data_IF_839544074359
#
_entry.id   IF_839544074359
#
_cell.length_a   1.000
_cell.length_b   1.000
_cell.length_c   1.000
_cell.angle_alpha   90.00
_cell.angle_beta   90.00
_cell.angle_gamma   90.00
#
_symmetry.space_group_name_H-M   'P 1'
#
loop_
_entity.id
_entity.type
_entity.pdbx_description
1 polymer ?
#
# COMPACT_ATOMS: atom_id res chain seq x y z
N UNK A 1 56.50 21.43 -42.62
CA UNK A 1 56.48 19.77 -43.12
C UNK A 1 55.54 19.36 -43.62
N UNK A 2 55.07 18.88 -45.05
CA UNK A 2 54.12 17.95 -44.99
C UNK A 2 53.68 17.02 -44.30
N UNK A 3 52.16 16.35 -43.80
CA UNK A 3 52.47 15.50 -42.93
C UNK A 3 51.99 14.36 -43.83
N UNK A 4 52.77 13.49 -42.87
CA UNK A 4 52.79 11.83 -44.18
C UNK A 4 51.23 11.55 -43.69
N UNK A 5 50.81 11.35 -45.09
CA UNK A 5 49.49 11.00 -45.58
C UNK A 5 49.49 8.54 -45.29
N UNK A 6 50.88 8.52 -45.38
CA UNK A 6 50.54 7.17 -45.27
C UNK A 6 50.76 6.88 -43.25
N UNK A 7 51.29 7.91 -42.70
CA UNK A 7 51.30 7.74 -41.35
C UNK A 7 49.44 8.23 -40.69
N UNK A 8 48.98 9.29 -41.49
CA UNK A 8 47.65 9.43 -41.12
C UNK A 8 46.78 8.09 -41.29
N UNK A 9 46.94 7.47 -42.34
CA UNK A 9 45.84 6.71 -42.38
C UNK A 9 46.40 5.19 -42.07
N UNK A 10 47.01 5.11 -41.86
CA UNK A 10 47.65 3.93 -40.77
C UNK A 10 46.62 4.17 -39.39
N UNK A 11 46.88 5.38 -38.62
CA UNK A 11 46.27 5.78 -37.54
C UNK A 11 44.78 5.82 -37.45
N UNK A 12 44.42 6.17 -38.45
CA UNK A 12 42.58 6.02 -38.82
C UNK A 12 42.25 4.85 -39.16
N UNK A 13 43.19 4.00 -39.79
CA UNK A 13 42.76 2.97 -40.18
C UNK A 13 42.69 1.78 -38.39
N UNK A 14 43.96 1.86 -37.54
CA UNK A 14 44.25 1.30 -36.49
C UNK A 14 42.78 1.68 -35.62
N UNK A 15 43.02 2.68 -35.59
CA UNK A 15 41.63 3.64 -34.72
C UNK A 15 40.04 2.84 -35.38
N UNK A 16 40.26 2.96 -36.42
CA UNK A 16 38.91 2.51 -37.14
C UNK A 16 38.68 1.03 -36.90
N UNK A 17 40.13 -0.35 -36.63
CA UNK A 17 39.58 -1.78 -36.58
C UNK A 17 39.73 -1.76 -34.76
N UNK A 18 40.14 -0.65 -34.24
CA UNK A 18 39.69 -0.81 -32.99
C UNK A 18 38.76 -0.64 -31.95
N UNK A 19 37.68 0.49 -32.78
CA UNK A 19 36.48 0.88 -32.31
C UNK A 19 35.32 -0.12 -32.92
N UNK A 20 35.79 -0.51 -34.28
CA UNK A 20 35.17 -1.85 -34.99
C UNK A 20 34.99 -2.80 -34.13
N UNK A 21 36.20 -3.80 -33.57
CA UNK A 21 36.42 -4.68 -32.34
C UNK A 21 35.70 -4.33 -31.24
N UNK A 22 36.05 -3.55 -30.83
CA UNK A 22 35.26 -2.74 -29.51
C UNK A 22 33.66 -3.31 -29.90
N UNK A 23 33.40 -2.41 -30.76
CA UNK A 23 31.86 -2.62 -30.93
C UNK A 23 31.11 -4.40 -31.22
N UNK A 24 31.86 -5.02 -31.77
CA UNK A 24 31.54 -5.89 -32.49
C UNK A 24 31.83 -6.88 -30.32
N UNK A 25 32.58 -6.49 -30.37
CA UNK A 25 33.15 -7.58 -29.16
C UNK A 25 31.54 -6.56 -27.68
N UNK A 26 31.74 -5.49 -27.85
CA UNK A 26 30.24 -5.09 -27.18
C UNK A 26 28.90 -5.52 -27.47
N UNK A 27 28.70 -5.74 -29.13
CA UNK A 27 27.37 -6.33 -29.42
C UNK A 27 27.35 -8.01 -29.31
N UNK A 28 28.59 -8.65 -28.81
CA UNK A 28 28.65 -10.27 -28.67
C UNK A 28 28.18 -10.04 -27.24
N UNK A 29 29.04 -9.24 -26.66
CA UNK A 29 28.20 -9.27 -24.91
C UNK A 29 27.38 -8.76 -24.51
N UNK A 30 26.43 -7.97 -25.18
CA UNK A 30 25.29 -7.79 -25.46
C UNK A 30 24.46 -9.03 -25.67
N UNK A 31 24.49 -9.52 -26.82
CA UNK A 31 23.48 -10.92 -26.99
C UNK A 31 23.69 -11.71 -26.49
N UNK A 32 24.83 -12.36 -25.55
CA UNK A 32 24.59 -13.59 -24.91
C UNK A 32 25.12 -13.35 -23.65
N UNK A 33 24.60 -11.84 -22.82
CA UNK A 33 24.38 -11.47 -21.47
C UNK A 33 25.36 -11.89 -20.93
N UNK A 34 26.51 -11.34 -21.03
CA UNK A 34 27.81 -12.12 -20.82
C UNK A 34 27.74 -11.63 -19.15
N UNK A 35 28.89 -11.97 -18.41
CA UNK A 35 29.84 -10.87 -17.26
C UNK A 35 29.64 -9.64 -17.19
N UNK A 36 30.52 -9.48 -18.42
CA UNK A 36 31.20 -7.43 -18.76
C UNK A 36 29.51 -6.78 -18.86
N UNK A 37 28.63 -7.13 -19.52
CA UNK A 37 27.33 -6.92 -19.85
C UNK A 37 26.59 -6.54 -18.50
N UNK A 38 26.21 -7.57 -17.77
CA UNK A 38 25.80 -7.73 -16.60
C UNK A 38 26.09 -6.76 -15.57
N UNK A 39 27.84 -6.53 -15.89
CA UNK A 39 28.51 -5.25 -14.85
C UNK A 39 28.45 -4.32 -15.10
N UNK A 40 28.15 -3.64 -16.60
CA UNK A 40 27.71 -2.95 -17.38
C UNK A 40 26.59 -2.15 -16.98
N UNK A 41 25.41 -3.01 -16.95
CA UNK A 41 23.77 -2.63 -16.96
C UNK A 41 23.69 -2.73 -15.33
N UNK A 42 24.40 -3.28 -14.71
CA UNK A 42 24.35 -2.98 -13.04
C UNK A 42 24.68 -1.78 -12.63
N UNK A 43 25.65 -1.19 -12.93
CA UNK A 43 26.48 0.02 -13.35
C UNK A 43 25.91 1.08 -13.31
N UNK A 44 25.33 0.84 -14.08
CA UNK A 44 23.93 1.56 -15.27
C UNK A 44 22.89 2.31 -14.32
N UNK A 45 22.43 0.93 -13.73
CA UNK A 45 21.62 0.93 -12.87
C UNK A 45 21.60 1.62 -11.49
N UNK A 46 22.56 1.36 -11.48
CA UNK A 46 23.25 2.02 -9.88
C UNK A 46 23.09 3.41 -10.08
N UNK A 47 23.54 3.96 -11.19
CA UNK A 47 23.79 5.51 -11.27
C UNK A 47 22.16 6.14 -11.80
N UNK A 48 21.30 5.38 -12.26
CA UNK A 48 20.27 5.52 -12.74
C UNK A 48 19.21 5.70 -11.39
N UNK A 49 19.43 4.85 -10.46
CA UNK A 49 19.18 4.74 -9.20
C UNK A 49 19.27 6.21 -8.50
N UNK A 50 20.55 6.31 -8.20
CA UNK A 50 21.53 7.26 -7.55
C UNK A 50 21.22 8.77 -7.80
N UNK A 51 20.94 8.73 -9.76
CA UNK A 51 20.34 9.75 -9.87
C UNK A 51 18.81 10.14 -9.39
N UNK A 52 18.03 9.40 -9.20
CA UNK A 52 16.35 9.28 -9.03
C UNK A 52 16.30 9.25 -7.69
N UNK A 53 16.79 8.90 -7.14
CA UNK A 53 16.84 8.92 -5.29
C UNK A 53 17.44 10.36 -4.88
N UNK A 54 18.36 10.85 -5.77
CA UNK A 54 19.00 11.95 -4.79
C UNK A 54 18.57 13.25 -4.52
N UNK A 55 17.61 13.31 -4.61
CA UNK A 55 16.56 14.49 -4.13
C UNK A 55 15.77 13.80 -2.56
N UNK A 56 15.58 12.93 -2.57
CA UNK A 56 15.29 11.96 -1.69
C UNK A 56 16.31 12.07 -0.22
N UNK A 57 17.24 11.73 -0.92
CA UNK A 57 18.59 11.20 0.10
C UNK A 57 19.55 12.72 0.41
N UNK A 58 19.11 13.91 -0.15
CA UNK A 58 19.77 15.31 0.49
C UNK A 58 18.72 16.01 0.93
N UNK A 59 17.46 15.16 0.91
CA UNK A 59 16.31 16.13 1.23
C UNK A 59 16.06 17.34 1.00
N UNK A 60 16.02 17.16 -0.15
CA UNK A 60 15.52 18.94 -1.22
C UNK A 60 14.28 18.32 -1.71
N UNK A 61 13.77 17.41 -2.03
CA UNK A 61 11.90 16.73 -2.56
C UNK A 61 11.77 15.08 -2.07
N UNK A 62 10.81 15.31 -1.12
CA UNK A 62 10.43 13.74 -1.36
C UNK A 62 9.38 12.94 -2.40
N UNK A 63 10.23 12.63 -3.18
CA UNK A 63 9.70 12.38 -4.39
C UNK A 63 8.98 10.95 -4.51
N UNK A 64 9.29 9.94 -3.38
CA UNK A 64 8.25 8.89 -3.11
C UNK A 64 6.80 9.50 -2.45
N UNK A 65 7.02 10.18 -2.35
CA UNK A 65 5.42 11.01 -0.98
C UNK A 65 4.88 11.52 -1.40
N UNK A 66 5.13 12.42 -2.61
CA UNK A 66 4.32 13.30 -2.93
C UNK A 66 3.80 12.87 -5.07
N UNK A 67 2.76 13.61 -5.28
CA UNK A 67 2.26 13.25 -6.04
C UNK A 67 1.61 14.19 -6.53
N UNK A 68 1.82 14.56 -7.99
CA UNK A 68 0.85 16.00 -9.27
C UNK A 68 -0.19 16.02 -8.53
N UNK A 69 -0.65 17.44 -8.27
CA UNK A 69 -1.77 18.28 -7.92
C UNK A 69 -3.12 17.70 -9.19
N UNK A 70 -4.17 17.62 -8.30
CA UNK A 70 -5.23 17.26 -9.25
C UNK A 70 -6.62 17.65 -9.06
N UNK A 71 -6.95 18.31 -7.86
CA UNK A 71 -7.73 19.23 -7.36
C UNK A 71 -7.34 20.14 -6.74
N UNK A 72 -7.83 21.42 -6.89
CA UNK A 72 -8.06 22.66 -5.91
C UNK A 72 -7.45 22.83 -4.52
N UNK A 73 -7.23 23.59 -4.09
CA UNK A 73 -7.23 24.03 -2.58
C UNK A 73 -6.53 23.19 -1.43
N UNK A 74 -6.38 23.34 -0.28
CA UNK A 74 -5.74 22.74 0.97
C UNK A 74 -6.29 22.96 1.93
N UNK A 75 -6.04 21.77 2.96
CA UNK A 75 -6.60 21.51 3.85
C UNK A 75 -8.47 20.91 3.71
N UNK A 76 -9.12 21.93 4.62
CA UNK A 76 -11.09 21.63 4.11
C UNK A 76 -10.94 22.80 3.38
N UNK A 77 -11.58 21.84 2.45
CA UNK A 77 -12.31 22.61 0.69
C UNK A 77 -13.59 22.32 0.75
N UNK A 78 -14.17 21.59 1.05
CA UNK A 78 -15.30 21.15 1.54
C UNK A 78 -15.87 20.96 2.85
N UNK A 79 -17.23 21.34 3.22
CA UNK A 79 -17.70 21.40 4.53
C UNK A 79 -19.08 21.43 4.86
N UNK A 80 -20.06 20.86 4.34
CA UNK A 80 -21.43 20.38 4.21
C UNK A 80 -22.03 19.16 5.17
N UNK A 81 -21.37 18.74 6.06
CA UNK A 81 -21.98 17.73 6.77
C UNK A 81 -23.39 17.98 7.93
N UNK A 82 -24.20 17.50 7.73
CA UNK A 82 -25.64 17.50 8.55
C UNK A 82 -25.10 17.75 9.59
N UNK A 83 -25.91 18.13 10.89
CA UNK A 83 -26.10 18.58 12.16
C UNK A 83 -25.18 18.60 12.91
N UNK A 84 -24.17 19.02 12.65
CA UNK A 84 -23.33 20.06 13.42
C UNK A 84 -22.43 18.33 13.99
N UNK A 85 -22.41 17.30 14.18
CA UNK A 85 -21.73 15.86 14.58
C UNK A 85 -20.22 16.46 15.04
N UNK A 86 -19.80 16.32 16.15
CA UNK A 86 -18.52 16.31 16.20
C UNK A 86 -17.65 15.08 16.08
N UNK A 87 -17.72 14.42 14.87
CA UNK A 87 -16.84 13.84 14.76
C UNK A 87 -15.70 14.06 14.40
N UNK A 88 -14.59 13.72 14.70
CA UNK A 88 -13.10 13.78 14.13
C UNK A 88 -12.63 12.69 13.17
N UNK A 89 -12.29 13.13 12.34
CA UNK A 89 -10.97 12.38 11.24
C UNK A 89 -9.75 12.31 11.56
N UNK A 90 -9.39 10.85 11.87
CA UNK A 90 -8.24 10.96 12.23
C UNK A 90 -7.38 10.13 10.68
N UNK A 91 -6.34 11.20 10.08
CA UNK A 91 -5.55 10.91 9.55
C UNK A 91 -3.94 10.81 9.25
N UNK A 92 -3.98 9.41 8.18
CA UNK A 92 -2.35 9.05 8.23
C UNK A 92 -1.85 9.47 7.15
N UNK A 93 -0.62 9.96 6.49
CA UNK A 93 0.44 10.20 6.08
C UNK A 93 1.62 10.84 5.70
N UNK A 94 2.04 11.69 4.92
CA UNK A 94 3.18 12.60 5.00
C UNK A 94 2.54 13.75 4.67
N UNK A 95 3.03 14.44 5.59
CA UNK A 95 2.40 16.07 6.20
C UNK A 95 3.66 16.98 6.21
N UNK A 96 3.64 17.98 5.28
CA UNK A 96 5.10 19.08 4.74
C UNK A 96 6.16 18.05 4.63
N UNK A 97 7.17 17.54 5.46
CA UNK A 97 7.96 16.88 5.04
C UNK A 97 8.43 15.73 6.13
N UNK A 98 7.34 15.41 7.02
CA UNK A 98 7.22 13.97 8.11
C UNK A 98 6.34 13.21 7.77
N UNK A 99 6.30 11.84 8.14
CA UNK A 99 5.33 10.72 8.14
C UNK A 99 4.52 11.54 9.31
N UNK A 100 3.19 11.43 9.78
CA UNK A 100 3.03 12.05 10.89
C UNK A 100 1.21 11.46 10.48
N UNK A 101 0.52 11.31 12.03
CA UNK A 101 -0.98 10.91 12.26
C UNK A 101 -1.39 12.07 12.49
N UNK A 102 -2.81 12.40 12.01
CA UNK A 102 -3.25 13.39 12.87
C UNK A 102 -4.60 13.46 12.90
N UNK A 103 -4.87 14.07 13.91
CA UNK A 103 -6.64 13.96 14.76
C UNK A 103 -6.99 15.17 14.28
N UNK A 104 -8.12 15.59 13.57
CA UNK A 104 -8.48 16.78 13.13
C UNK A 104 -10.16 16.96 13.47
N UNK A 105 -10.55 18.40 13.45
CA UNK A 105 -11.95 18.14 13.31
C UNK A 105 -12.69 18.59 11.84
N UNK A 106 -13.97 18.45 11.69
CA UNK A 106 -14.53 18.56 10.55
C UNK A 106 -14.00 20.13 9.43
N UNK A 107 -13.67 21.28 10.82
CA UNK A 107 -13.23 22.25 10.01
C UNK A 107 -11.72 22.42 9.52
N UNK A 108 -11.10 21.37 10.05
CA UNK A 108 -9.38 21.41 9.72
C UNK A 108 -8.61 21.35 10.57
N UNK A 109 -9.25 21.85 11.51
CA UNK A 109 -8.57 21.82 13.02
C UNK A 109 -7.80 20.82 13.43
N UNK A 110 -6.72 20.97 13.80
CA UNK A 110 -5.97 19.94 14.71
C UNK A 110 -6.29 19.87 15.75
N UNK A 111 -5.93 19.07 16.35
CA UNK A 111 -6.34 18.16 17.84
C UNK A 111 -5.17 17.56 18.33
N UNK A 112 -4.89 16.86 17.98
CA UNK A 112 -4.02 16.09 18.29
C UNK A 112 -2.40 15.61 16.99
N UNK A 113 -1.92 15.75 17.05
CA UNK A 113 -0.54 15.19 15.82
C UNK A 113 0.43 13.86 16.51
N UNK A 114 0.78 13.07 15.69
CA UNK A 114 2.34 12.39 16.14
C UNK A 114 2.89 12.26 14.99
N UNK A 115 4.18 12.98 15.05
CA UNK A 115 5.04 13.01 13.97
C UNK A 115 6.11 11.74 14.33
N UNK A 116 6.31 11.21 13.41
CA UNK A 116 7.00 10.07 13.98
C UNK A 116 8.13 9.73 12.50
N UNK A 117 9.54 9.58 13.28
CA UNK A 117 10.58 9.19 12.36
C UNK A 117 11.10 7.58 12.76
N UNK A 118 10.83 6.71 11.36
CA UNK A 118 11.27 5.72 11.26
C UNK A 118 12.62 5.46 12.51
N UNK A 119 13.61 6.07 11.97
CA UNK A 119 15.30 5.99 12.26
C UNK A 119 15.18 5.93 13.91
N UNK A 120 14.29 7.12 14.58
CA UNK A 120 14.14 7.64 16.36
C UNK A 120 13.41 5.88 16.77
N UNK A 121 12.74 5.42 15.97
CA UNK A 121 11.88 4.52 16.58
C UNK A 121 12.41 3.35 16.65
N UNK A 122 13.35 2.62 15.67
CA UNK A 122 14.13 1.92 15.18
C UNK A 122 15.13 2.14 14.90
N UNK A 123 16.41 2.25 16.10
CA UNK A 123 17.50 2.87 15.83
C UNK A 123 18.31 1.58 15.42
N UNK A 124 17.85 0.47 15.80
CA UNK A 124 18.77 -0.47 15.38
C UNK A 124 17.40 -1.87 14.23
N UNK A 125 17.77 -1.59 12.60
CA UNK A 125 17.13 -1.70 11.62
C UNK A 125 17.66 -3.26 11.17
N UNK A 126 18.10 -3.49 12.13
CA UNK A 126 18.93 -5.18 11.79
C UNK A 126 17.98 -6.32 11.39
N UNK A 127 16.60 -6.32 11.69
CA UNK A 127 15.85 -6.80 11.41
C UNK A 127 15.02 -6.85 9.91
N UNK A 128 15.48 -5.74 9.32
CA UNK A 128 14.89 -5.70 8.19
C UNK A 128 16.18 -6.09 7.25
N UNK A 129 15.62 -7.23 5.78
CA UNK A 129 16.80 -7.19 4.84
C UNK A 129 17.36 -5.69 3.68
N UNK A 130 16.53 -4.89 3.65
CA UNK A 130 16.85 -3.85 3.08
C UNK A 130 16.15 -2.30 3.88
N UNK A 131 16.81 -1.59 5.35
CA UNK A 131 15.67 -0.93 6.19
C UNK A 131 15.87 0.66 5.06
N UNK A 132 15.07 1.23 5.28
CA UNK A 132 15.17 2.67 4.85
C UNK A 132 16.32 3.81 4.48
N UNK A 133 16.68 4.23 3.53
CA UNK A 133 17.80 5.00 3.35
C UNK A 133 17.63 5.84 4.06
N UNK A 134 16.34 6.83 4.80
CA UNK A 134 16.00 8.14 5.36
C UNK A 134 14.71 7.46 6.11
N UNK A 135 14.12 8.90 6.76
CA UNK A 135 12.79 8.76 6.88
C UNK A 135 11.82 8.70 5.93
N UNK A 136 12.26 9.79 4.65
CA UNK A 136 11.74 9.88 3.82
C UNK A 136 11.49 8.46 2.42
N UNK A 137 12.22 7.34 3.05
CA UNK A 137 11.87 5.79 2.21
C UNK A 137 11.27 4.96 2.61
N UNK A 138 10.16 5.28 3.97
CA UNK A 138 9.54 4.94 4.48
C UNK A 138 8.07 5.55 4.79
N UNK A 139 7.02 4.59 4.50
CA UNK A 139 6.40 5.26 4.35
C UNK A 139 4.96 4.56 5.53
N UNK A 140 3.94 5.28 6.21
CA UNK A 140 3.21 4.49 7.05
C UNK A 140 2.05 4.18 6.52
N UNK A 141 1.62 2.89 6.51
CA UNK A 141 -0.09 2.18 6.05
C UNK A 141 -0.54 1.94 7.53
N UNK A 142 -1.89 1.38 7.44
CA UNK A 142 -2.74 0.58 8.44
C UNK A 142 -1.97 1.37 9.46
N UNK A 143 -3.64 2.63 10.12
CA UNK A 143 -3.54 2.98 11.17
C UNK A 143 -4.65 3.28 11.84
N UNK A 144 -4.91 3.17 13.17
CA UNK A 144 -5.74 3.56 13.95
C UNK A 144 -6.07 4.27 15.06
N UNK A 145 -6.86 4.68 15.53
CA UNK A 145 -6.62 4.78 17.26
C UNK A 145 -7.63 3.98 18.04
N UNK A 146 -7.03 4.74 19.76
CA UNK A 146 -7.82 3.58 20.55
C UNK A 146 -8.27 4.25 21.00
N UNK A 147 -9.33 3.98 22.18
CA UNK A 147 -10.60 4.89 22.84
C UNK A 147 -9.83 5.67 24.04
N UNK A 148 -8.33 5.17 24.72
CA UNK A 148 -7.29 5.72 25.48
C UNK A 148 -6.87 6.86 24.71
N UNK A 149 -6.90 7.02 23.32
CA UNK A 149 -6.18 8.05 22.42
C UNK A 149 -4.82 7.53 21.78
N UNK A 150 -4.11 6.27 22.27
CA UNK A 150 -3.17 6.19 21.56
C UNK A 150 -3.34 5.24 20.08
N UNK A 151 -2.50 5.71 19.77
CA UNK A 151 -2.50 5.09 17.81
C UNK A 151 -1.26 3.93 17.28
N UNK A 152 -2.27 3.29 17.23
CA UNK A 152 -1.12 1.92 16.34
C UNK A 152 -1.13 1.98 14.59
N UNK A 153 0.10 2.16 14.16
CA UNK A 153 -0.02 2.15 12.39
C UNK A 153 1.28 1.22 12.56
N UNK A 154 1.53 0.84 10.81
CA UNK A 154 2.48 0.42 10.59
C UNK A 154 3.29 1.49 9.71
N UNK A 155 4.85 0.84 10.12
CA UNK A 155 5.92 1.31 8.88
C UNK A 155 5.89 0.57 7.83
N UNK A 156 5.30 0.61 6.66
CA UNK A 156 5.11 0.08 5.34
C UNK A 156 6.01 -1.32 5.30
N UNK A 157 6.04 -2.55 5.74
CA UNK A 157 7.05 -3.42 5.39
C UNK A 157 7.72 -3.55 6.87
N UNK A 158 7.85 -2.53 7.50
CA UNK A 158 9.25 -2.20 8.39
C UNK A 158 9.09 -2.34 9.59
N UNK A 159 7.77 -1.95 10.38
CA UNK A 159 7.58 -2.29 11.92
C UNK A 159 6.04 -2.02 12.26
N UNK A 160 5.44 -2.45 13.43
CA UNK A 160 4.39 -2.09 13.64
C UNK A 160 4.77 -1.38 14.72
N UNK A 161 4.17 -0.26 15.17
CA UNK A 161 4.09 0.60 16.11
C UNK A 161 3.15 1.20 17.54
N UNK A 162 2.85 1.26 18.51
CA UNK A 162 1.99 1.85 19.35
C UNK A 162 2.54 2.60 20.37
N UNK A 163 1.70 4.00 19.76
CA UNK A 163 2.42 5.55 20.59
C UNK A 163 1.25 5.84 21.83
N UNK A 164 1.60 6.43 22.89
CA UNK A 164 0.76 6.87 23.12
C UNK A 164 -0.10 8.39 22.95
N UNK A 165 -1.19 8.67 23.65
CA UNK A 165 -1.76 10.22 23.03
C UNK A 165 -0.61 10.92 22.92
N UNK A 166 0.65 11.13 23.74
CA UNK A 166 1.38 12.26 23.44
C UNK A 166 2.88 11.65 22.46
N UNK A 167 2.80 10.67 22.01
CA UNK A 167 3.55 10.41 20.66
C UNK A 167 5.04 9.61 21.79
N UNK A 168 4.69 8.87 22.66
CA UNK A 168 5.76 8.47 23.44
C UNK A 168 5.60 7.13 23.04
N UNK A 169 6.51 6.49 22.43
CA UNK A 169 6.79 4.79 22.24
C UNK A 169 6.04 3.58 23.50
N UNK A 170 4.86 3.51 23.24
CA UNK A 170 4.65 2.07 24.16
C UNK A 170 5.26 0.64 23.65
N UNK A 171 5.27 0.49 22.64
CA UNK A 171 6.28 -0.65 22.39
C UNK A 171 6.36 -0.51 20.86
N UNK A 172 7.26 -0.82 19.95
CA UNK A 172 7.67 -1.20 18.82
C UNK A 172 7.92 -2.63 18.41
N UNK A 173 7.09 -3.26 17.15
CA UNK A 173 6.97 -4.57 16.49
C UNK A 173 8.11 -4.63 15.40
N UNK A 174 9.45 -5.20 15.35
CA UNK A 174 10.32 -5.44 14.15
C UNK A 174 9.45 -6.47 13.38
N UNK A 175 8.52 -6.30 13.16
CA UNK A 175 7.97 -7.32 12.00
C UNK A 175 7.65 -6.69 10.58
N UNK A 176 8.03 -7.48 9.54
CA UNK A 176 7.43 -6.89 7.80
C UNK A 176 5.56 -6.71 8.03
N UNK A 177 5.03 -5.39 8.99
CA UNK A 177 3.60 -5.42 8.73
C UNK A 177 3.46 -4.53 7.73
N UNK A 178 2.02 -4.69 6.95
CA UNK A 178 2.01 -3.72 5.76
C UNK A 178 0.28 -3.63 5.81
N UNK A 179 -0.25 -2.02 4.99
CA UNK A 179 -1.40 -1.98 4.63
C UNK A 179 -2.69 -1.74 5.38
N UNK A 180 -2.62 -2.80 6.14
CA UNK A 180 -3.95 -2.73 7.39
C UNK A 180 -3.58 -2.73 9.10
N UNK A 181 -4.03 -2.28 9.57
CA UNK A 181 -4.29 -2.86 11.13
C UNK A 181 -5.70 -2.91 11.47
N UNK A 182 -6.60 -3.89 12.11
CA UNK A 182 -7.88 -4.00 12.18
C UNK A 182 -7.72 -4.42 13.65
N UNK A 183 -8.70 -3.68 14.06
CA UNK A 183 -9.37 -4.33 15.80
C UNK A 183 -9.70 -5.48 15.67
N UNK A 184 -9.64 -6.01 16.70
CA UNK A 184 -10.40 -7.66 16.82
C UNK A 184 -11.31 -7.76 18.04
N UNK A 185 -12.43 -8.50 18.06
CA UNK A 185 -13.15 -8.64 19.15
C UNK A 185 -12.80 -9.55 19.80
N UNK A 186 -12.16 -10.27 19.48
CA UNK A 186 -11.24 -11.45 20.44
C UNK A 186 -10.14 -10.95 21.08
N UNK A 187 -10.19 -9.13 20.82
CA UNK A 187 -9.01 -8.84 21.45
C UNK A 187 -7.79 -8.63 20.42
N UNK A 188 -6.77 -7.50 20.55
CA UNK A 188 -5.29 -6.84 19.72
C UNK A 188 -5.90 -6.46 18.24
N UNK A 189 -5.30 -7.03 17.24
CA UNK A 189 -5.02 -6.65 15.93
C UNK A 189 -5.08 -7.72 14.97
N UNK A 190 -5.57 -7.39 13.92
CA UNK A 190 -5.56 -8.49 12.45
C UNK A 190 -4.67 -7.76 11.46
N UNK A 191 -3.22 -8.12 11.33
CA UNK A 191 -2.18 -7.48 10.62
C UNK A 191 -1.88 -8.20 9.55
N UNK A 192 -2.01 -7.62 8.06
CA UNK A 192 -1.02 -8.37 6.89
C UNK A 192 0.21 -8.42 7.92
N UNK A 193 1.31 -9.09 7.52
CA UNK A 193 2.71 -9.25 7.62
C UNK A 193 3.24 -10.37 6.24
N UNK A 194 4.41 -9.99 6.61
CA UNK A 194 5.36 -10.96 5.20
C UNK A 194 6.32 -11.52 5.82
N UNK A 195 6.73 -12.86 5.47
CA UNK A 195 8.58 -13.39 5.82
C UNK A 195 9.25 -13.59 4.53
N UNK A 196 10.25 -13.48 4.40
CA UNK A 196 11.15 -13.71 3.64
C UNK A 196 11.72 -15.44 3.38
N UNK A 197 11.61 -15.76 2.24
CA UNK A 197 11.98 -17.31 2.20
C UNK A 197 13.38 -17.09 1.44
N UNK A 198 14.54 -17.32 1.88
CA UNK A 198 15.97 -17.84 1.36
C UNK A 198 15.61 -18.14 0.46
N UNK A 199 16.34 -18.04 -0.92
CA UNK A 199 17.32 -18.83 -1.77
C UNK A 199 17.57 -20.78 -1.92
N UNK A 200 18.36 -21.05 -0.45
CA UNK A 200 18.70 -21.86 0.09
C UNK A 200 17.80 -22.57 0.56
N UNK A 201 16.57 -22.13 1.27
CA UNK A 201 15.61 -22.84 1.62
C UNK A 201 14.80 -24.01 1.10
N UNK A 202 14.12 -24.98 1.35
CA UNK A 202 13.65 -25.84 0.37
C UNK A 202 12.30 -24.88 0.44
N UNK A 203 11.59 -25.25 -0.56
CA UNK A 203 9.68 -24.37 -1.10
C UNK A 203 9.26 -25.20 -0.19
N UNK A 204 8.17 -24.37 0.62
CA UNK A 204 7.08 -25.03 1.09
C UNK A 204 5.77 -25.10 0.07
N UNK A 205 6.09 -23.96 -1.09
CA UNK A 205 4.75 -23.73 -2.07
C UNK A 205 5.09 -24.30 -3.64
N UNK A 206 5.28 -25.46 -3.78
CA UNK A 206 5.83 -26.20 -5.28
C UNK A 206 4.52 -25.06 -5.95
N UNK A 207 4.92 -24.71 -7.51
CA UNK A 207 6.02 -24.57 -8.23
C UNK A 207 7.06 -23.39 -7.77
N UNK A 208 6.94 -22.31 -6.61
CA UNK A 208 7.32 -21.15 -6.18
C UNK A 208 9.02 -21.60 -5.58
N UNK A 209 9.82 -20.98 -6.13
CA UNK A 209 11.25 -20.94 -5.79
C UNK A 209 11.51 -20.26 -5.22
N UNK A 210 12.23 -20.18 -3.87
CA UNK A 210 12.87 -19.50 -3.09
C UNK A 210 14.15 -18.57 -4.40
N UNK A 211 14.67 -17.25 -4.02
CA UNK A 211 13.57 -16.47 -2.65
C UNK A 211 12.27 -15.94 -3.12
N UNK A 212 11.39 -16.02 -2.39
CA UNK A 212 10.28 -15.17 -2.44
C UNK A 212 9.99 -14.88 -1.01
N UNK A 213 8.74 -13.81 -1.32
CA UNK A 213 8.11 -13.38 0.40
C UNK A 213 6.56 -13.92 0.46
N UNK A 214 6.25 -14.22 1.36
CA UNK A 214 5.02 -15.07 1.98
C UNK A 214 4.49 -14.11 3.14
N UNK A 215 3.19 -13.67 2.53
CA UNK A 215 2.17 -13.15 2.96
C UNK A 215 1.78 -13.88 3.99
N UNK A 216 1.64 -13.32 5.12
CA UNK A 216 0.84 -13.95 6.73
C UNK A 216 -0.24 -12.94 7.07
N UNK A 217 -0.65 -13.25 8.30
CA UNK A 217 -2.19 -13.09 8.77
C UNK A 217 -1.37 -12.82 9.96
N UNK A 218 -0.91 -11.85 10.79
CA UNK A 218 -0.86 -11.74 12.40
C UNK A 218 -1.76 -11.43 12.84
N UNK A 219 -1.74 -12.10 14.07
CA UNK A 219 -2.47 -11.79 15.26
C UNK A 219 -1.81 -11.20 16.58
N UNK A 220 -2.17 -9.48 16.73
CA UNK A 220 -0.94 -9.16 17.63
C UNK A 220 -1.64 -8.79 18.63
N UNK A 221 -1.12 -9.03 20.18
CA UNK A 221 -2.03 -8.22 21.18
C UNK A 221 -1.73 -7.11 21.51
N UNK A 222 -2.63 -6.57 22.39
CA UNK A 222 -2.35 -5.11 23.05
C UNK A 222 -1.42 -4.55 23.17
N UNK A 223 -0.81 -5.27 23.77
CA UNK A 223 0.92 -5.04 24.48
C UNK A 223 2.02 -5.54 23.32
N UNK A 224 1.57 -5.60 22.27
CA UNK A 224 2.44 -6.12 20.93
C UNK A 224 3.19 -6.79 20.70
N UNK A 225 2.36 -8.13 21.07
CA UNK A 225 3.04 -9.26 20.67
C UNK A 225 2.33 -10.37 19.73
N UNK A 226 3.23 -10.94 18.55
CA UNK A 226 2.29 -11.97 17.79
C UNK A 226 2.33 -12.84 18.31
N UNK A 227 0.47 -12.99 18.79
CA UNK A 227 0.05 -14.00 19.45
C UNK A 227 -0.39 -15.37 18.67
N UNK A 228 -0.24 -14.93 17.71
CA UNK A 228 -0.82 -16.24 16.25
C UNK A 228 -0.38 -15.27 14.78
N UNK A 229 0.17 -16.46 13.74
CA UNK A 229 0.00 -15.91 12.41
C UNK A 229 0.07 -17.24 11.28
N UNK A 230 -0.76 -16.57 10.17
CA UNK A 230 -1.25 -17.71 9.65
C UNK A 230 -0.45 -17.64 7.52
N UNK A 231 0.07 -18.76 7.58
CA UNK A 231 0.41 -18.19 6.23
C UNK A 231 -0.50 -18.21 4.83
N UNK A 232 -0.73 -17.13 4.56
CA UNK A 232 -1.75 -16.58 3.15
C UNK A 232 -1.49 -18.35 1.55
N UNK A 233 -0.32 -18.65 1.04
CA UNK A 233 -0.31 -19.32 0.74
C UNK A 233 -0.51 -20.62 0.94
N UNK A 234 -0.05 -20.88 2.36
CA UNK A 234 -0.41 -22.14 3.05
C UNK A 234 -1.95 -22.31 2.75
N UNK A 235 -2.76 -21.40 3.27
CA UNK A 235 -4.43 -21.72 2.98
C UNK A 235 -4.75 -22.48 1.75
N UNK A 236 -4.08 -21.80 0.32
CA UNK A 236 -4.32 -22.00 -0.62
C UNK A 236 -4.38 -23.93 -0.76
N UNK A 237 -2.58 -24.31 -0.01
CA UNK A 237 -2.79 -25.38 -0.72
C UNK A 237 -3.19 -26.09 1.09
N UNK A 238 -3.61 -25.77 1.49
CA UNK A 238 -4.32 -26.88 2.55
C UNK A 238 -5.86 -26.83 2.65
N UNK A 239 -6.36 -25.77 1.73
CA UNK A 239 -7.90 -25.87 1.16
C UNK A 239 -7.72 -26.83 -0.65
N UNK A 240 -6.95 -27.26 -0.93
CA UNK A 240 -6.76 -27.87 -2.52
C UNK A 240 -7.02 -26.59 -3.35
N UNK A 241 -6.62 -25.99 -2.87
CA UNK A 241 -6.33 -24.28 -4.22
C UNK A 241 -5.37 -23.84 -4.65
N UNK A 242 -4.33 -24.82 -4.67
CA UNK A 242 -2.68 -24.24 -5.04
C UNK A 242 -2.79 -23.82 -6.17
N UNK A 243 -3.18 -24.50 -7.19
CA UNK A 243 -3.98 -23.90 -8.45
C UNK A 243 -3.99 -22.54 -9.28
N UNK A 244 -4.86 -22.17 -8.15
CA UNK A 244 -5.13 -20.80 -8.10
C UNK A 244 -3.97 -19.73 -8.14
N UNK A 245 -2.67 -19.85 -7.25
CA UNK A 245 -1.77 -19.47 -7.31
C UNK A 245 -0.69 -18.95 -8.76
N UNK A 246 -1.25 -20.10 -9.38
CA UNK A 246 -0.83 -19.89 -11.15
C UNK A 246 -1.25 -19.72 -12.15
N UNK A 247 -2.52 -19.40 -11.26
CA UNK A 247 -3.87 -19.48 -12.45
C UNK A 247 -3.63 -17.84 -13.54
N UNK A 248 -2.54 -16.94 -12.96
CA UNK A 248 -2.06 -15.89 -13.81
C UNK A 248 -1.17 -15.81 -14.56
N UNK A 249 -0.55 -16.82 -14.92
CA UNK A 249 0.66 -16.91 -15.84
C UNK A 249 1.96 -16.35 -15.33
N UNK A 250 1.79 -14.75 -14.42
CA UNK A 250 2.52 -14.35 -14.00
C UNK A 250 3.60 -14.05 -13.28
N UNK A 251 3.80 -15.04 -12.57
CA UNK A 251 4.68 -15.32 -11.09
C UNK A 251 6.49 -16.17 -11.93
N UNK A 252 5.89 -16.52 -13.24
CA UNK A 252 6.82 -17.53 -13.75
C UNK A 252 7.90 -16.56 -14.02
N UNK A 253 7.95 -14.90 -14.81
CA UNK A 253 8.59 -14.03 -15.39
C UNK A 253 9.48 -13.28 -14.51
N UNK A 254 10.42 -13.76 -13.71
CA UNK A 254 11.07 -12.87 -12.48
C UNK A 254 11.12 -11.38 -13.34
N UNK A 255 10.80 -10.27 -13.36
CA UNK A 255 11.19 -9.29 -14.47
C UNK A 255 11.16 -7.68 -13.42
N UNK A 256 10.70 -8.01 -12.43
CA UNK A 256 10.57 -6.62 -11.26
C UNK A 256 11.24 -7.11 -10.27
N UNK A 257 11.28 -6.11 -8.90
CA UNK A 257 10.98 -6.51 -7.30
C UNK A 257 10.36 -7.19 -6.95
N UNK A 258 8.81 -6.36 -7.18
CA UNK A 258 7.85 -7.06 -6.68
C UNK A 258 7.79 -8.45 -7.39
N UNK A 259 7.63 -9.13 -8.46
CA UNK A 259 7.89 -10.01 -8.93
C UNK A 259 8.33 -11.28 -7.86
N UNK A 260 8.51 -11.09 -7.09
CA UNK A 260 9.19 -12.23 -5.48
C UNK A 260 7.97 -12.08 -4.19
N UNK A 261 6.87 -11.63 -4.54
CA UNK A 261 5.77 -11.76 -3.90
C UNK A 261 5.06 -12.63 -4.55
N UNK A 262 4.32 -13.64 -3.42
CA UNK A 262 3.32 -14.60 -4.09
C UNK A 262 1.65 -14.21 -4.57
N UNK A 263 1.23 -13.57 -3.35
CA UNK A 263 -0.38 -13.20 -3.37
C UNK A 263 -0.21 -11.22 -3.21
N UNK A 264 0.78 -10.98 -2.49
CA UNK A 264 0.49 -9.35 -2.45
C UNK A 264 -1.44 -9.48 -1.85
N UNK A 265 -1.18 -9.36 -0.26
CA UNK A 265 -2.40 -9.27 0.99
C UNK A 265 -2.02 -7.90 1.26
N UNK A 266 -3.65 -7.08 0.90
CA UNK A 266 -3.33 -5.82 1.60
C UNK A 266 -4.85 -5.16 2.03
N UNK A 267 -5.30 -6.13 3.04
CA UNK A 267 -6.47 -5.60 3.68
C UNK A 267 -6.75 -7.37 4.29
N UNK A 268 -6.73 -7.28 5.51
CA UNK A 268 -7.80 -8.44 6.63
C UNK A 268 -8.80 -7.77 7.14
N UNK A 269 -9.58 -7.74 7.23
CA UNK A 269 -11.12 -7.30 8.19
C UNK A 269 -11.88 -8.02 8.77
N UNK A 270 -11.87 -8.22 9.76
CA UNK A 270 -12.65 -9.02 10.89
C UNK A 270 -14.43 -8.76 10.43
N UNK A 271 -15.11 -9.52 10.43
CA UNK A 271 -16.71 -9.93 10.09
C UNK A 271 -17.46 -9.60 12.15
N UNK A 272 -17.33 -8.65 12.39
CA UNK A 272 -17.44 -7.99 13.56
C UNK A 272 -19.50 -8.98 13.83
N UNK A 273 -19.22 -9.05 15.43
CA UNK A 273 -20.49 -9.83 15.50
C UNK A 273 -21.98 -8.93 15.90
N UNK A 274 -21.68 -7.66 15.59
CA UNK A 274 -23.03 -6.78 15.03
C UNK A 274 -23.88 -6.98 14.04
N UNK A 275 -22.91 -7.60 13.14
CA UNK A 275 -23.35 -7.89 11.82
C UNK A 275 -23.22 -9.09 11.24
N UNK A 276 -22.99 -9.85 11.95
CA UNK A 276 -22.69 -11.53 11.38
C UNK A 276 -24.08 -11.85 10.92
N UNK A 277 -25.27 -11.86 11.88
CA UNK A 277 -26.34 -12.28 11.31
C UNK A 277 -26.73 -11.80 9.81
N UNK A 278 -26.11 -10.87 9.44
CA UNK A 278 -26.79 -10.77 7.38
C UNK A 278 -26.02 -11.44 6.65
N UNK A 279 -25.05 -12.36 7.12
CA UNK A 279 -24.31 -12.97 6.13
C UNK A 279 -24.44 -14.32 6.53
N UNK A 280 -25.15 -15.22 5.43
CA UNK A 280 -25.29 -16.52 5.77
C UNK A 280 -24.55 -17.81 5.16
N UNK A 281 -23.09 -17.12 4.95
CA UNK A 281 -22.34 -18.19 4.74
C UNK A 281 -20.84 -17.98 6.00
N UNK A 282 -21.16 -17.13 6.68
CA UNK A 282 -20.17 -16.50 7.17
C UNK A 282 -20.49 -16.72 9.30
N UNK A 283 -19.48 -16.53 9.86
CA UNK A 283 -19.90 -16.52 11.26
C UNK A 283 -18.42 -15.75 11.56
N UNK A 284 -19.59 -14.86 13.10
CA UNK A 284 -18.44 -14.15 13.56
C UNK A 284 -16.79 -14.25 13.83
N UNK A 285 -15.79 -12.91 13.84
CA UNK A 285 -14.56 -13.65 13.60
C UNK A 285 -14.54 -13.85 12.26
N UNK A 286 -14.71 -14.29 11.25
CA UNK A 286 -14.61 -14.59 10.02
C UNK A 286 -13.35 -13.50 9.30
N UNK A 287 -12.44 -13.67 8.47
CA UNK A 287 -11.75 -12.72 8.46
C UNK A 287 -12.29 -12.71 6.30
N UNK A 288 -12.44 -11.21 6.24
CA UNK A 288 -11.86 -11.14 4.67
C UNK A 288 -10.62 -10.62 4.09
N UNK A 289 -10.65 -11.67 3.33
CA UNK A 289 -8.85 -11.07 3.07
C UNK A 289 -9.03 -10.10 1.22
N UNK A 290 -7.77 -9.62 1.10
CA UNK A 290 -7.96 -8.80 -0.49
C UNK A 290 -6.29 -8.95 -0.53
N UNK A 291 -6.67 -9.82 -1.92
CA UNK A 291 -5.27 -10.25 -2.14
C UNK A 291 -4.87 -9.78 -4.13
N UNK A 292 -4.28 -8.59 -3.95
CA UNK A 292 -4.11 -8.11 -5.34
C UNK A 292 -3.80 -8.18 -6.25
N UNK A 293 -2.54 -9.44 -6.56
CA UNK A 293 -1.91 -9.70 -7.46
C UNK A 293 -2.71 -11.17 -8.53
N UNK A 294 -3.75 -11.84 -7.23
CA UNK A 294 -4.84 -12.69 -8.16
C UNK A 294 -6.04 -11.67 -8.60
N UNK A 295 -6.58 -10.55 -8.26
CA UNK A 295 -7.74 -9.82 -8.24
C UNK A 295 -8.77 -10.45 -7.32
N UNK A 296 -8.46 -11.38 -6.33
CA UNK A 296 -9.33 -11.97 -5.51
C UNK A 296 -9.61 -11.27 -4.01
N UNK A 297 -10.72 -11.47 -4.05
CA UNK A 297 -11.09 -11.53 -2.16
C UNK A 297 -11.65 -12.79 -1.74
N UNK A 298 -11.23 -13.18 -0.32
CA UNK A 298 -11.67 -14.50 -0.08
C UNK A 298 -12.09 -14.30 1.38
N UNK A 299 -12.56 -15.69 1.61
CA UNK A 299 -13.32 -15.20 3.31
C UNK A 299 -12.96 -16.34 4.12
N UNK A 300 -11.88 -16.56 4.96
CA UNK A 300 -11.59 -17.35 6.05
C UNK A 300 -11.78 -17.95 7.31
N UNK A 301 -11.86 -18.89 8.09
CA UNK A 301 -12.06 -18.99 9.45
C UNK A 301 -10.69 -19.07 9.84
N UNK A 302 -10.49 -17.93 10.55
CA UNK A 302 -8.82 -18.20 11.08
C UNK A 302 -8.26 -19.12 12.32
N UNK A 303 -9.72 -19.63 12.77
CA UNK A 303 -9.21 -20.63 13.84
C UNK A 303 -9.26 -22.69 12.85
N UNK A 304 -10.05 -22.48 11.84
CA UNK A 304 -9.79 -23.74 11.59
C UNK A 304 -8.81 -23.41 10.02
N UNK A 305 -9.00 -22.48 9.53
CA UNK A 305 -8.09 -22.19 8.25
C UNK A 305 -8.89 -23.30 7.12
N UNK A 306 -9.88 -22.98 7.25
CA UNK A 306 -10.95 -23.14 6.00
C UNK A 306 -10.93 -21.85 4.88
N UNK A 307 -10.75 -21.94 4.09
CA UNK A 307 -11.66 -21.18 2.87
C UNK A 307 -12.62 -21.55 2.62
N UNK A 308 -13.70 -20.43 3.24
CA UNK A 308 -15.63 -20.51 3.20
C UNK A 308 -15.70 -19.82 1.81
N UNK A 309 -14.92 -18.95 1.24
CA UNK A 309 -15.67 -18.23 -0.05
C UNK A 309 -14.25 -17.64 -0.52
N UNK A 310 -14.50 -17.54 -2.14
CA UNK A 310 -13.59 -16.75 -2.77
C UNK A 310 -14.18 -16.26 -3.85
N UNK A 311 -13.58 -15.28 -4.54
CA UNK A 311 -13.93 -14.56 -5.85
C UNK A 311 -12.84 -13.72 -6.69
N UNK A 312 -13.01 -14.25 -7.89
CA UNK A 312 -11.76 -12.96 -8.27
C UNK A 312 -12.31 -11.92 -9.41
N UNK A 313 -12.30 -10.84 -9.23
CA UNK A 313 -12.90 -9.87 -10.05
C UNK A 313 -14.22 -9.66 -9.47
N UNK A 314 -15.44 -9.07 -9.75
CA UNK A 314 -15.19 -8.01 -11.40
C UNK A 314 -13.74 -6.53 -10.95
N UNK A 315 -13.48 -6.42 -9.89
CA UNK A 315 -12.21 -5.85 -9.88
C UNK A 315 -10.89 -6.15 -10.26
N UNK A 316 -10.01 -5.14 -10.45
CA UNK A 316 -9.12 -5.13 -11.20
C UNK A 316 -8.02 -4.39 -9.46
N UNK A 317 -6.82 -5.46 -9.42
CA UNK A 317 -5.57 -4.95 -8.74
C UNK A 317 -6.03 -4.49 -7.23
N UNK A 318 -7.45 -4.64 -6.80
CA UNK A 318 -8.33 -3.82 -6.01
C UNK A 318 -7.24 -3.59 -4.36
N UNK A 319 -7.94 -3.30 -3.60
CA UNK A 319 -7.55 -2.87 -1.81
C UNK A 319 -8.72 -2.53 -1.25
N UNK A 320 -8.40 -3.17 0.12
CA UNK A 320 -9.58 -2.53 0.98
C UNK A 320 -10.71 -3.29 0.95
N UNK A 321 -10.94 -4.49 0.77
CA UNK A 321 -12.53 -4.94 1.66
C UNK A 321 -12.64 -5.25 2.99
N UNK A 322 -14.32 -4.91 2.51
CA UNK A 322 -14.83 -4.52 4.09
C UNK A 322 -15.89 -5.67 4.42
N UNK A 323 -16.56 -5.96 5.03
CA UNK A 323 -18.19 -6.62 5.36
C UNK A 323 -18.85 -5.69 5.65
N UNK A 324 -20.02 -5.18 4.92
CA UNK A 324 -20.56 -4.15 5.27
C UNK A 324 -22.57 -4.38 5.73
N UNK A 325 -22.88 -4.16 6.53
CA UNK A 325 -24.19 -4.34 7.16
C UNK A 325 -25.17 -4.31 5.73
N UNK A 326 -26.26 -5.46 5.98
CA UNK A 326 -27.04 -5.92 4.90
C UNK A 326 -25.95 -7.08 4.14
N UNK A 327 -25.28 -7.65 4.40
CA UNK A 327 -24.86 -8.98 4.03
C UNK A 327 -23.68 -8.90 2.88
N UNK A 328 -22.97 -7.92 2.40
CA UNK A 328 -22.48 -7.95 1.19
C UNK A 328 -20.57 -7.21 1.53
N UNK A 329 -19.79 -7.26 0.66
CA UNK A 329 -18.35 -7.12 0.72
C UNK A 329 -18.64 -6.16 -0.36
N UNK A 330 -17.63 -5.00 0.55
CA UNK A 330 -17.24 -4.00 -0.23
C UNK A 330 -15.98 -3.82 -0.53
N UNK A 331 -15.22 -3.66 -2.03
CA UNK A 331 -14.13 -3.27 -2.70
C UNK A 331 -13.78 -1.48 -2.93
N UNK A 332 -12.56 -1.56 -2.29
CA UNK A 332 -11.25 -0.42 -3.27
C UNK A 332 -11.30 -0.85 -4.70
N UNK A 333 -11.54 -0.98 -5.83
CA UNK A 333 -11.06 -1.11 -6.99
C UNK A 333 -10.27 0.03 -7.67
N UNK A 334 -9.24 -0.46 -7.32
CA UNK A 334 -7.96 0.27 -7.91
C UNK A 334 -8.27 0.46 -10.05
N UNK A 335 -8.93 -0.37 -9.88
CA UNK A 335 -9.31 -0.99 -11.78
C UNK A 335 -8.18 -0.43 -12.40
N UNK A 336 -6.85 -0.89 -12.71
CA UNK A 336 -5.76 -0.56 -13.18
C UNK A 336 -5.08 -1.86 -13.30
N UNK A 337 -4.30 -2.05 -14.89
CA UNK A 337 -3.92 -3.11 -15.24
C UNK A 337 -2.22 -3.16 -14.89
N UNK A 338 -1.65 -4.00 -14.97
CA UNK A 338 -0.36 -4.00 -14.37
C UNK A 338 0.85 -3.18 -15.05
N UNK A 339 0.27 -2.72 -16.83
CA UNK A 339 1.00 -2.19 -17.27
C UNK A 339 0.91 -0.56 -17.23
N UNK A 340 -0.45 -0.58 -16.08
CA UNK A 340 -0.19 1.48 -15.77
C UNK A 340 0.72 1.59 -14.89
N UNK A 341 2.12 0.55 -14.57
CA UNK A 341 3.40 0.78 -13.78
C UNK A 341 4.15 0.82 -15.02
N UNK A 342 4.82 1.91 -15.10
CA UNK A 342 5.80 2.19 -16.80
C UNK A 342 6.66 0.56 -17.10
N UNK A 343 6.95 0.38 -17.96
CA UNK A 343 7.81 -0.91 -18.44
C UNK A 343 8.82 -0.49 -17.77
N UNK A 344 9.69 0.48 -17.03
CA UNK A 344 10.85 1.15 -16.72
C UNK A 344 10.75 -0.13 -15.20
N UNK A 345 11.98 0.00 -14.41
CA UNK A 345 12.40 -0.24 -12.77
C UNK A 345 11.98 0.60 -12.42
N UNK A 346 11.08 1.81 -13.10
CA UNK A 346 10.94 3.70 -12.22
C UNK A 346 10.30 2.77 -11.11
N UNK A 347 10.77 3.12 -10.06
CA UNK A 347 10.08 2.95 -8.45
C UNK A 347 9.29 4.48 -8.14
N UNK A 348 9.45 5.69 -9.42
CA UNK A 348 8.11 6.50 -9.06
C UNK A 348 7.16 6.12 -9.15
N UNK A 349 5.87 5.68 -8.71
CA UNK A 349 4.77 5.21 -8.55
C UNK A 349 3.88 6.60 -8.81
N UNK A 350 4.04 7.37 -9.88
CA UNK A 350 3.39 8.57 -10.49
C UNK A 350 2.28 7.98 -11.42
N UNK A 351 1.05 8.41 -10.88
CA UNK A 351 0.19 7.21 -11.64
C UNK A 351 0.41 8.27 -13.23
N UNK A 352 0.46 7.15 -14.00
CA UNK A 352 -0.14 7.87 -15.74
C UNK A 352 -1.80 8.58 -15.89
N UNK A 353 -1.92 9.35 -15.74
CA UNK A 353 -3.18 10.52 -15.41
C UNK A 353 -3.33 10.01 -17.30
N UNK A 354 -2.83 9.94 -18.21
CA UNK A 354 -3.34 9.91 -19.80
C UNK A 354 -3.64 8.71 -20.25
N UNK A 355 -4.52 8.20 -19.27
CA UNK A 355 -4.90 6.91 -19.53
C UNK A 355 -6.21 6.45 -18.71
N UNK A 356 -7.34 6.40 -19.66
CA UNK A 356 -8.54 5.97 -19.30
C UNK A 356 -8.74 5.39 -18.34
N UNK A 357 -8.85 5.28 -16.58
CA UNK A 357 -9.11 4.56 -15.81
C UNK A 357 -9.54 5.57 -15.25
N UNK A 358 -10.51 4.90 -14.09
CA UNK A 358 -10.98 5.51 -12.92
C UNK A 358 -10.91 4.31 -11.96
N UNK A 359 -10.92 4.83 -10.67
CA UNK A 359 -11.26 3.89 -9.40
C UNK A 359 -12.87 3.91 -8.84
N UNK A 360 -13.16 3.03 -8.59
CA UNK A 360 -14.75 2.92 -8.05
C UNK A 360 -14.52 1.76 -6.89
N UNK A 361 -15.38 2.22 -5.93
CA UNK A 361 -15.80 1.07 -4.62
C UNK A 361 -17.21 0.05 -5.52
N UNK A 362 -16.82 -1.16 -5.27
CA UNK A 362 -17.96 -1.94 -5.67
C UNK A 362 -18.20 -2.41 -4.14
N UNK A 363 -19.58 -3.11 -4.75
CA UNK A 363 -20.32 -4.13 -3.28
C UNK A 363 -20.67 -5.31 -4.52
N UNK A 364 -20.45 -5.87 -3.73
CA UNK A 364 -21.25 -7.69 -3.94
C UNK A 364 -21.65 -8.73 -2.85
N UNK A 365 -22.61 -8.87 -3.48
CA UNK A 365 -23.23 -10.19 -2.91
C UNK A 365 -22.45 -11.61 -2.86
N UNK A 366 -21.76 -11.98 -1.38
CA UNK A 366 -21.61 -13.18 -1.57
C UNK A 366 -22.04 -14.46 -1.96
N UNK A 367 -23.47 -14.54 -2.02
CA UNK A 367 -24.11 -15.57 -1.95
C UNK A 367 -24.70 -15.38 -3.14
N UNK A 368 -25.81 -14.61 -4.12
CA UNK A 368 -26.20 -14.33 -5.14
C UNK A 368 -25.12 -14.31 -6.53
N UNK A 369 -24.13 -13.87 -5.86
CA UNK A 369 -22.74 -13.74 -6.98
C UNK A 369 -22.87 -11.81 -7.26
N UNK A 370 -24.09 -11.25 -7.11
CA UNK A 370 -24.59 -9.86 -7.62
C UNK A 370 -23.80 -8.90 -7.68
N UNK A 371 -23.47 -8.02 -8.29
CA UNK A 371 -22.25 -6.97 -7.75
C UNK A 371 -23.25 -5.51 -8.34
N UNK A 372 -22.54 -4.13 -8.12
CA UNK A 372 -22.81 -2.80 -8.34
C UNK A 372 -21.72 -2.52 -8.10
N UNK A 373 -21.41 -0.97 -8.57
CA UNK A 373 -20.75 -0.07 -8.16
C UNK A 373 -21.59 1.15 -7.30
N UNK A 374 -20.58 1.37 -5.99
CA UNK A 374 -21.21 2.28 -5.41
C UNK A 374 -20.98 4.00 -5.40
N UNK A 375 -19.56 4.03 -6.11
CA UNK A 375 -19.20 5.05 -6.31
C UNK A 375 -17.85 5.06 -7.22
N UNK A 376 -18.06 6.37 -8.44
CA UNK A 376 -16.94 6.48 -8.97
C UNK A 376 -17.16 6.01 -10.61
N UNK A 377 -18.27 5.72 -10.61
CA UNK A 377 -19.42 5.41 -12.35
C UNK A 377 -19.89 6.30 -12.46
N UNK A 378 -20.42 7.52 -12.01
CA UNK A 378 -20.86 8.73 -12.35
C UNK A 378 -19.93 10.19 -12.74
N UNK A 379 -20.30 11.04 -13.23
CA UNK A 379 -19.99 12.36 -13.89
C UNK A 379 -19.75 12.95 -12.31
N UNK A 380 -18.61 13.67 -12.37
CA UNK A 380 -18.70 14.13 -10.98
C UNK A 380 -18.02 13.18 -9.63
N UNK A 381 -17.94 11.82 -10.09
CA UNK A 381 -17.55 11.36 -9.08
C UNK A 381 -16.05 10.34 -9.40
N UNK A 382 -15.59 10.84 -10.21
CA UNK A 382 -14.09 10.13 -10.53
C UNK A 382 -13.02 10.81 -9.63
N UNK A 383 -12.61 9.11 -9.35
CA UNK A 383 -11.29 9.35 -8.66
C UNK A 383 -10.16 7.90 -9.18
N UNK A 384 -8.76 8.29 -8.74
CA UNK A 384 -8.03 7.63 -9.71
C UNK A 384 -6.82 7.47 -8.28
N UNK A 385 -6.59 6.19 -8.09
CA UNK A 385 -5.74 5.69 -7.34
C UNK A 385 -5.08 4.43 -7.99
N UNK A 386 -3.86 3.96 -7.96
CA UNK A 386 -3.23 2.76 -9.18
C UNK A 386 -3.33 1.44 -8.46
N UNK A 387 -2.59 2.47 -6.94
CA UNK A 387 -2.62 1.57 -5.73
C UNK A 387 -2.70 1.98 -4.45
N UNK A 388 -3.37 0.83 -3.52
CA UNK A 388 -3.94 1.24 -2.61
C UNK A 388 -5.31 2.37 -2.45
N UNK A 389 -5.46 3.02 -1.70
CA UNK A 389 -7.01 3.29 -1.25
C UNK A 389 -7.96 3.04 -0.54
N UNK A 390 -8.45 3.30 0.10
CA UNK A 390 -9.29 2.64 1.25
C UNK A 390 -10.62 3.79 1.35
N UNK A 391 -11.60 2.73 1.92
CA UNK A 391 -13.42 3.49 2.26
C UNK A 391 -13.55 3.05 3.30
N UNK A 392 -14.53 3.69 4.12
CA UNK A 392 -15.45 3.32 5.06
C UNK A 392 -16.49 3.36 4.92
N UNK A 393 -17.63 3.00 5.52
CA UNK A 393 -19.24 3.21 5.59
C UNK A 393 -19.20 4.36 7.13
N UNK A 394 -20.09 5.56 6.52
CA UNK A 394 -20.27 6.71 7.69
C UNK A 394 -21.29 6.65 7.70
N UNK A 395 -21.31 7.44 9.39
CA UNK A 395 -22.82 7.63 9.97
C UNK A 395 -23.97 8.17 8.99
N UNK A 396 -23.76 9.34 7.55
CA UNK A 396 -24.40 9.81 6.80
C UNK A 396 -25.17 8.78 6.13
N UNK A 397 -24.77 7.29 5.69
CA UNK A 397 -24.92 6.90 4.87
C UNK A 397 -24.71 6.34 3.49
N UNK A 398 -23.19 7.46 3.35
CA UNK A 398 -22.36 7.05 2.14
C UNK A 398 -20.83 7.04 2.97
N UNK A 399 -20.03 7.32 1.82
CA UNK A 399 -18.65 6.71 2.51
C UNK A 399 -17.72 7.55 2.62
N UNK A 400 -16.61 7.17 3.76
CA UNK A 400 -15.53 7.94 3.96
C UNK A 400 -14.47 7.21 3.06
N UNK A 401 -13.63 7.92 2.06
CA UNK A 401 -12.63 7.52 1.12
C UNK A 401 -11.50 8.22 0.93
N UNK A 402 -10.66 6.99 0.93
CA UNK A 402 -9.26 7.94 0.71
C UNK A 402 -8.28 7.55 -0.33
N UNK A 403 -8.30 8.37 -1.21
CA UNK A 403 -7.34 8.73 -2.71
C UNK A 403 -6.23 9.10 -2.45
N UNK A 404 -5.33 8.10 -2.39
CA UNK A 404 -4.40 8.23 -1.49
C UNK A 404 -3.11 8.78 -2.76
N UNK A 405 -2.96 8.33 -3.90
CA UNK A 405 -2.56 9.66 -4.87
C UNK A 405 -2.63 10.44 -5.17
N UNK A 406 -4.09 11.13 -4.64
CA UNK A 406 -4.50 12.34 -4.43
C UNK A 406 -4.25 13.60 -3.49
N UNK A 407 -3.38 12.76 -2.49
CA UNK A 407 -3.33 13.88 -0.70
C UNK A 407 -5.01 13.93 -0.33
N UNK A 408 -6.01 13.29 -1.11
CA UNK A 408 -7.09 13.91 -0.92
C UNK A 408 -7.72 12.34 0.10
N UNK A 409 -9.15 13.18 0.69
CA UNK A 409 -10.04 12.10 1.69
C UNK A 409 -11.27 13.52 1.79
N UNK A 410 -12.32 12.46 1.47
CA UNK A 410 -13.48 13.05 1.39
C UNK A 410 -14.84 11.79 1.60
N UNK A 411 -15.48 12.44 2.14
CA UNK A 411 -17.17 11.92 2.52
C UNK A 411 -17.94 12.26 1.73
N UNK A 412 -18.46 11.62 1.13
CA UNK A 412 -19.94 11.32 0.59
C UNK A 412 -21.34 11.40 1.27
N UNK A 413 -22.51 11.68 0.60
CA UNK A 413 -23.84 11.36 1.68
C UNK A 413 -24.46 9.88 0.96
N UNK A 414 -25.56 9.71 1.05
CA UNK A 414 -26.28 8.39 0.76
C UNK A 414 -26.52 8.28 -0.80
N UNK A 415 -26.12 9.82 -1.39
CA UNK A 415 -27.22 9.76 -3.00
C UNK A 415 -25.24 10.04 -3.74
N UNK A 416 -24.06 9.94 -2.79
CA UNK A 416 -22.85 9.91 -3.68
C UNK A 416 -22.02 11.83 -3.92
N UNK A 417 -22.37 12.57 -3.11
CA UNK A 417 -22.25 13.75 -3.34
C UNK A 417 -21.17 13.79 -1.96
N UNK A 418 -20.42 14.77 -2.14
CA UNK A 418 -19.03 14.82 -1.73
C UNK A 418 -19.59 16.06 -0.90
N UNK A 419 -19.58 15.87 0.72
CA UNK A 419 -20.07 16.60 1.99
C UNK A 419 -19.03 17.06 2.88
N UNK A 420 -17.83 16.38 2.61
CA UNK A 420 -17.13 16.60 3.56
C UNK A 420 -15.36 16.42 2.08
N UNK A 421 -14.48 17.24 2.60
CA UNK A 421 -12.91 17.11 1.86
C UNK A 421 -12.10 17.67 2.28
N UNK A 422 -10.86 17.14 1.96
CA UNK A 422 -9.62 17.50 2.87
C UNK A 422 -8.90 17.30 1.73
N UNK A 423 -7.99 18.12 1.20
CA UNK A 423 -6.85 18.09 0.43
C UNK A 423 -5.39 18.44 0.62
N UNK A 424 -4.21 17.11 1.11
CA UNK A 424 -3.28 17.64 1.62
C UNK A 424 -2.13 17.92 0.53
N UNK A 425 -2.49 19.37 0.47
CA UNK A 425 -1.20 20.00 -0.60
C UNK A 425 0.62 20.15 0.09
N UNK A 426 0.96 19.85 -0.80
CA UNK A 426 2.44 19.82 -0.54
C UNK A 426 3.14 21.14 -0.61
N UNK A 427 2.67 21.77 -2.45
CA UNK A 427 3.15 22.70 -3.10
C UNK A 427 2.19 23.45 -4.46
N UNK A 428 2.66 24.30 -4.85
CA UNK A 428 1.89 24.66 -6.21
C UNK A 428 1.53 23.56 -6.92
N UNK A 429 2.17 22.21 -7.20
CA UNK A 429 2.20 22.00 -8.19
C UNK A 429 1.77 20.03 -8.00
N UNK A 430 2.36 19.55 -6.13
CA UNK A 430 2.02 18.36 -5.78
C UNK A 430 1.01 18.43 -4.22
N UNK A 431 0.91 17.04 -4.14
CA UNK A 431 0.12 16.92 -2.97
C UNK A 431 0.79 16.08 -2.62
N UNK A 432 0.98 15.53 -0.81
CA UNK A 432 1.51 14.24 0.06
C UNK A 432 0.69 13.72 0.24
N UNK A 433 1.18 12.25 0.01
CA UNK A 433 0.17 10.87 0.13
C UNK A 433 -0.85 10.55 1.66
N UNK A 434 -1.74 10.89 1.57
CA UNK A 434 -2.76 10.19 2.48
C UNK A 434 -2.93 8.50 2.28
N UNK A 435 -2.55 7.90 3.32
CA UNK A 435 -2.50 6.63 3.09
C UNK A 435 -3.52 5.95 4.00
N UNK A 436 -4.56 6.71 4.93
CA UNK A 436 -5.55 6.03 5.60
C UNK A 436 -6.63 7.36 6.47
N UNK A 437 -7.55 7.46 6.09
CA UNK A 437 -8.33 8.20 6.70
C UNK A 437 -9.63 7.20 7.71
N UNK A 438 -9.83 7.44 8.93
CA UNK A 438 -10.74 6.95 9.80
C UNK A 438 -12.15 8.29 10.38
N UNK A 439 -13.17 7.67 10.67
CA UNK A 439 -13.34 8.88 11.57
C UNK A 439 -14.02 8.15 13.22
N UNK A 440 -14.12 8.59 14.01
CA UNK A 440 -14.41 8.48 15.24
C UNK A 440 -16.00 9.45 16.28
N UNK A 441 -16.55 9.46 16.54
CA UNK A 441 -17.37 9.89 17.32
C UNK A 441 -16.48 10.45 17.99
N UNK A 442 -16.81 11.63 18.75
CA UNK A 442 -15.84 12.12 20.08
C UNK A 442 -15.87 11.19 21.28
N UNK A 443 -17.09 10.89 21.31
CA UNK A 443 -17.69 9.98 22.50
C UNK A 443 -16.89 8.40 22.48
N UNK A 444 -16.16 8.26 21.35
CA UNK A 444 -15.34 7.25 21.27
C UNK A 444 -14.34 7.08 21.90
N UNK A 445 -13.50 8.53 22.31
CA UNK A 445 -12.59 8.55 22.99
C UNK A 445 -12.53 8.82 24.22
N UNK A 446 -11.83 8.13 25.22
CA UNK A 446 -11.89 8.26 27.23
C UNK A 446 -11.32 9.54 27.37
N UNK A 447 -10.50 10.27 26.12
CA UNK A 447 -9.63 11.29 26.41
C UNK A 447 -10.30 12.78 26.17
N UNK A 448 -10.70 13.49 27.55
CA UNK A 448 -10.89 15.06 27.43
C UNK A 448 -10.09 16.07 27.33
N UNK A 449 -8.56 15.89 27.49
CA UNK A 449 -7.89 16.73 27.14
C UNK A 449 -6.63 16.47 26.27
N UNK A 450 -6.72 16.95 25.32
CA UNK A 450 -5.51 16.25 24.48
C UNK A 450 -3.90 16.87 24.43
N UNK A 451 -4.20 18.04 25.81
CA UNK A 451 -3.04 18.37 25.34
C UNK A 451 -2.01 17.92 26.42
N UNK A 452 0.07 18.11 25.77
CA UNK A 452 0.45 16.83 26.16
C UNK A 452 1.37 18.31 27.14
N UNK A 453 2.54 17.55 28.04
CA UNK A 453 3.49 18.50 28.61
C UNK A 453 4.50 18.08 28.31
#
# INVERSE_FOLDING_TARGET
>A
MKPDVSKIVFYAAAVGLILSLSFAVGLYSAHKKTVVYRALLDVKKKIELVSEEASTLTKLHPKHMVQPARFEGQGVTVNNVPGGEQDLVFLSGFFEDTNEQRLIRRDGSILARWPVNYSEIFPDPSHLRKPPKTDWNVDMDGALMLPDGSVVFSFELCGLVKLDRCGNVVWSLGRESHHSVEPSEKGGFWVPGRRWVPKKSDSPFPPFQPPFYEDTIMKVSYDGRVTSEISVPGLFYENGLETLLTATGHHFEVGMKWDREILHLNKVHELSSDIAEDFPLFEEGDLALSIRELNMVLVIDPDTRDIKWWRIGPWRRQHSSLFKPGGTITVFNNNAYRTAFGTSSDDSCVSCLSVPRISNIIEIDPVTGDHRILYGDQDGQEMLTIIRGKHESTPNGGLLITEFEAGRVFETDSRGRVIWEYINRYDSDEVAELTQARMYPATYFEVSDWSCN
#
